data_IF_797871229827
#
_entry.id   IF_797871229827
#
_cell.length_a   1.000
_cell.length_b   1.000
_cell.length_c   1.000
_cell.angle_alpha   90.00
_cell.angle_beta   90.00
_cell.angle_gamma   90.00
#
_symmetry.space_group_name_H-M   'P 1'
#
loop_
_entity.id
_entity.type
_entity.pdbx_description
1 polymer ?
#
# COMPACT_ATOMS: atom_id res chain seq x y z
N UNK A 1 9.32 68.43 37.73
CA UNK A 1 9.26 67.08 37.19
C UNK A 1 8.82 67.09 36.42
N UNK A 2 9.81 67.58 34.93
CA UNK A 2 9.14 67.25 33.57
C UNK A 2 9.01 65.84 32.88
N UNK A 3 8.50 65.17 32.38
CA UNK A 3 8.27 63.68 31.94
C UNK A 3 9.24 63.88 30.51
N UNK A 4 10.21 63.47 30.36
CA UNK A 4 10.85 63.68 29.07
C UNK A 4 10.67 61.11 28.15
N UNK A 5 9.82 61.71 27.79
CA UNK A 5 8.97 60.32 26.30
C UNK A 5 10.66 60.45 25.52
N UNK A 6 11.42 59.66 26.02
CA UNK A 6 12.31 58.82 25.05
C UNK A 6 11.74 58.29 23.73
N UNK A 7 11.56 58.61 22.33
CA UNK A 7 11.25 57.94 21.08
C UNK A 7 12.78 56.87 20.47
N UNK A 8 12.32 55.70 21.07
CA UNK A 8 12.89 54.69 20.58
C UNK A 8 12.80 54.44 18.60
N UNK A 9 13.60 55.00 18.08
CA UNK A 9 13.63 55.13 16.61
C UNK A 9 14.02 53.64 16.34
N UNK A 10 13.76 52.30 15.89
CA UNK A 10 13.52 51.45 15.20
C UNK A 10 14.05 51.97 14.20
N UNK A 11 15.21 51.85 14.18
CA UNK A 11 16.17 51.99 12.44
C UNK A 11 15.36 50.17 11.96
N UNK A 12 14.61 50.09 10.98
CA UNK A 12 14.47 49.20 10.30
C UNK A 12 15.56 48.56 9.03
N UNK A 13 16.48 48.39 9.43
CA UNK A 13 17.71 47.69 8.83
C UNK A 13 17.14 46.23 7.54
N UNK A 14 17.20 47.25 6.39
CA UNK A 14 15.96 46.13 5.49
C UNK A 14 17.27 45.57 4.95
N UNK A 15 17.12 44.31 5.41
CA UNK A 15 18.30 42.59 4.76
C UNK A 15 18.07 43.02 3.35
N UNK A 16 18.80 43.61 2.75
CA UNK A 16 18.37 43.45 1.03
C UNK A 16 18.91 41.68 0.74
N UNK A 17 18.22 40.82 0.78
CA UNK A 17 18.42 39.64 0.25
C UNK A 17 19.27 39.70 -0.65
N UNK A 18 20.45 39.38 -0.79
CA UNK A 18 21.08 39.23 -2.21
C UNK A 18 21.55 38.10 -2.74
N UNK A 19 20.55 37.75 -3.88
CA UNK A 19 19.88 36.95 -4.78
C UNK A 19 21.45 36.85 -5.07
N UNK A 20 21.71 35.66 -5.08
CA UNK A 20 23.53 34.94 -5.53
C UNK A 20 23.75 34.19 -6.57
N UNK A 21 22.12 33.42 -7.25
CA UNK A 21 22.25 32.62 -8.16
C UNK A 21 21.19 33.27 -8.79
N UNK A 22 21.47 33.79 -10.47
CA UNK A 22 20.44 33.59 -11.69
C UNK A 22 20.26 32.66 -11.84
N UNK A 23 19.33 32.35 -12.55
CA UNK A 23 19.00 31.36 -13.41
C UNK A 23 16.68 31.43 -13.65
N UNK A 24 16.39 30.65 -14.98
CA UNK A 24 15.19 30.50 -15.40
C UNK A 24 15.28 29.16 -15.66
N UNK A 25 13.70 28.79 -15.44
CA UNK A 25 13.50 27.36 -16.21
C UNK A 25 12.89 28.00 -17.29
N UNK A 26 12.98 27.09 -18.46
CA UNK A 26 12.92 27.59 -19.72
C UNK A 26 11.85 26.50 -20.03
N UNK A 27 11.98 25.20 -19.54
CA UNK A 27 10.99 24.52 -20.34
C UNK A 27 10.48 23.11 -18.89
N UNK A 28 9.23 22.65 -18.95
CA UNK A 28 8.72 21.37 -17.69
C UNK A 28 7.83 20.88 -18.61
N UNK A 29 8.21 19.65 -18.06
CA UNK A 29 7.24 18.02 -18.13
C UNK A 29 8.27 17.52 -17.29
N UNK A 30 6.75 16.24 -17.22
CA UNK A 30 7.35 15.01 -16.46
C UNK A 30 8.32 14.14 -17.22
N UNK A 31 8.91 14.43 -18.37
CA UNK A 31 10.17 13.90 -18.70
C UNK A 31 11.27 14.57 -18.31
N UNK A 32 11.21 15.92 -18.39
CA UNK A 32 12.07 16.58 -18.25
C UNK A 32 12.30 18.19 -17.82
N UNK A 33 13.45 18.93 -17.15
CA UNK A 33 13.33 20.37 -16.96
C UNK A 33 14.59 20.64 -17.79
N UNK A 34 14.50 21.97 -18.16
CA UNK A 34 15.39 22.53 -18.73
C UNK A 34 15.80 24.35 -18.86
N UNK A 35 16.40 24.87 -18.84
CA UNK A 35 16.49 26.13 -18.37
C UNK A 35 18.58 26.85 -18.45
N UNK A 36 18.22 27.83 -17.43
CA UNK A 36 19.87 28.24 -17.22
C UNK A 36 20.26 28.25 -15.80
N UNK A 37 20.98 28.63 -14.75
CA UNK A 37 21.70 28.83 -13.97
C UNK A 37 22.99 29.08 -13.62
N UNK A 38 23.41 29.76 -12.55
CA UNK A 38 24.86 30.96 -12.44
C UNK A 38 24.83 30.81 -11.26
N UNK A 39 26.25 31.18 -10.26
CA UNK A 39 26.04 32.07 -9.42
C UNK A 39 27.33 33.25 -9.58
N UNK A 40 26.79 34.55 -9.39
CA UNK A 40 27.22 35.86 -10.12
C UNK A 40 28.48 36.42 -9.06
N UNK A 41 28.60 35.50 -8.08
CA UNK A 41 29.38 35.71 -7.25
C UNK A 41 31.22 34.92 -7.86
N UNK A 42 31.04 33.86 -8.55
CA UNK A 42 31.71 32.67 -9.06
C UNK A 42 31.30 33.45 -10.67
N UNK A 43 30.66 33.75 -11.58
CA UNK A 43 30.88 34.03 -12.97
C UNK A 43 30.87 32.82 -14.04
N UNK A 44 32.28 32.32 -13.55
CA UNK A 44 32.54 31.29 -14.83
C UNK A 44 32.56 29.86 -14.31
N UNK A 45 32.23 29.51 -12.95
CA UNK A 45 31.96 28.64 -12.22
C UNK A 45 30.51 27.72 -12.78
N UNK A 46 30.82 26.35 -13.01
CA UNK A 46 29.28 25.40 -13.34
C UNK A 46 29.03 25.36 -12.05
N UNK A 47 27.37 25.85 -11.53
CA UNK A 47 27.20 25.41 -10.82
C UNK A 47 26.25 23.82 -11.17
N UNK A 48 25.94 23.20 -9.72
CA UNK A 48 24.68 22.01 -9.76
C UNK A 48 23.42 22.46 -9.54
N UNK A 49 22.54 21.93 -10.16
CA UNK A 49 20.86 21.85 -10.39
C UNK A 49 20.26 21.28 -10.19
N UNK A 50 19.59 21.14 -9.09
CA UNK A 50 18.83 19.90 -8.63
C UNK A 50 17.05 20.71 -8.55
N UNK A 51 16.62 19.29 -8.59
CA UNK A 51 15.24 19.05 -9.23
C UNK A 51 14.37 18.40 -8.36
N UNK A 52 13.30 18.79 -7.49
CA UNK A 52 12.54 18.24 -6.04
C UNK A 52 11.05 18.78 -6.30
N UNK A 53 10.24 17.32 -5.80
CA UNK A 53 8.64 17.76 -5.71
C UNK A 53 8.64 18.40 -4.46
N UNK A 54 7.59 19.13 -4.59
CA UNK A 54 6.76 19.65 -3.19
C UNK A 54 6.61 18.74 -1.83
N UNK A 55 6.54 17.56 -1.92
CA UNK A 55 6.46 16.18 -0.91
C UNK A 55 8.00 15.75 -0.70
N UNK A 56 9.15 16.61 -1.26
CA UNK A 56 10.62 16.72 -0.47
C UNK A 56 11.34 15.26 -1.46
N UNK A 57 10.68 14.62 -2.26
CA UNK A 57 11.22 13.67 -3.51
C UNK A 57 12.14 14.63 -4.71
N UNK A 58 13.25 13.68 -4.56
CA UNK A 58 14.33 14.19 -5.81
C UNK A 58 13.89 13.43 -6.68
N UNK A 59 13.50 14.34 -7.70
CA UNK A 59 13.10 14.22 -9.63
C UNK A 59 14.68 13.58 -10.30
N UNK A 60 15.53 14.78 -9.88
CA UNK A 60 17.21 14.47 -10.44
C UNK A 60 17.96 15.71 -10.42
N UNK A 61 19.30 15.60 -11.09
CA UNK A 61 20.11 16.64 -10.89
C UNK A 61 21.31 16.74 -11.97
N UNK A 62 21.16 18.02 -12.43
CA UNK A 62 22.69 17.55 -13.38
C UNK A 62 23.94 18.81 -12.91
N UNK A 63 24.81 19.00 -13.65
CA UNK A 63 25.42 20.21 -13.76
C UNK A 63 24.77 21.79 -14.94
N UNK A 64 25.14 22.65 -14.64
CA UNK A 64 24.77 23.73 -15.39
C UNK A 64 25.80 24.47 -16.58
N UNK A 65 26.17 23.14 -17.54
CA UNK A 65 27.43 23.58 -18.41
C UNK A 65 26.78 23.71 -19.78
N UNK A 66 25.69 23.43 -20.18
CA UNK A 66 25.38 23.72 -21.93
C UNK A 66 25.31 25.02 -22.30
N UNK A 67 26.00 25.30 -23.47
CA UNK A 67 26.21 26.39 -23.79
C UNK A 67 24.95 27.21 -24.29
N UNK A 68 24.64 28.24 -23.76
CA UNK A 68 23.70 29.53 -23.93
C UNK A 68 23.69 30.50 -24.93
N UNK A 69 22.70 31.18 -25.39
CA UNK A 69 22.96 31.94 -26.08
C UNK A 69 24.01 33.39 -25.34
N UNK A 70 24.48 34.37 -26.04
CA UNK A 70 25.23 35.52 -25.55
C UNK A 70 24.46 36.38 -24.63
N UNK A 71 23.18 36.31 -24.11
CA UNK A 71 22.40 37.50 -22.98
C UNK A 71 22.38 36.77 -21.82
N UNK A 72 22.65 34.89 -21.85
CA UNK A 72 22.62 34.27 -20.30
C UNK A 72 23.85 34.17 -19.94
N UNK A 73 25.17 34.13 -21.04
CA UNK A 73 26.48 34.59 -20.13
C UNK A 73 26.49 35.52 -19.42
N UNK A 74 26.22 37.12 -20.40
CA UNK A 74 25.85 38.50 -20.06
C UNK A 74 25.07 38.32 -18.15
N UNK A 75 24.01 37.74 -18.29
CA UNK A 75 23.14 37.95 -17.13
C UNK A 75 23.93 36.71 -16.12
N UNK A 76 24.54 35.88 -16.47
CA UNK A 76 25.78 35.49 -15.12
C UNK A 76 26.91 36.05 -14.86
N UNK A 77 27.43 37.69 -15.81
CA UNK A 77 28.22 38.28 -15.59
C UNK A 77 29.70 37.05 -15.93
N UNK A 78 29.32 36.25 -16.48
CA UNK A 78 31.05 34.88 -16.89
C UNK A 78 31.34 35.65 -18.17
N UNK A 79 32.60 35.05 -18.41
CA UNK A 79 33.48 35.05 -19.67
C UNK A 79 32.81 33.48 -20.75
N UNK A 80 32.18 33.49 -20.39
CA UNK A 80 31.76 32.32 -21.30
C UNK A 80 30.12 32.30 -21.07
N UNK A 81 29.26 31.79 -22.05
CA UNK A 81 27.63 30.93 -21.94
C UNK A 81 27.25 29.79 -21.74
N UNK A 82 28.17 28.86 -21.23
CA UNK A 82 27.98 27.33 -20.70
C UNK A 82 27.24 27.93 -19.20
N UNK A 83 25.73 27.66 -19.24
CA UNK A 83 24.76 27.74 -18.02
C UNK A 83 23.97 27.16 -18.21
N UNK A 84 23.61 26.63 -19.49
CA UNK A 84 22.61 25.75 -19.45
C UNK A 84 22.33 24.34 -18.91
N UNK A 85 21.29 24.20 -18.25
CA UNK A 85 20.87 22.66 -17.60
C UNK A 85 20.10 21.84 -18.28
N UNK A 86 19.97 20.89 -19.18
CA UNK A 86 18.78 19.59 -19.16
C UNK A 86 18.60 18.33 -18.37
N UNK A 87 17.46 18.62 -17.46
CA UNK A 87 17.58 17.80 -16.23
C UNK A 87 16.75 16.31 -16.73
N UNK A 88 16.62 15.20 -17.05
CA UNK A 88 15.86 14.16 -17.05
C UNK A 88 15.15 14.15 -16.11
N UNK A 89 13.54 13.82 -15.46
CA UNK A 89 12.74 13.39 -14.21
C UNK A 89 12.97 11.58 -14.21
N UNK A 90 13.56 11.47 -13.33
CA UNK A 90 13.05 10.15 -12.79
C UNK A 90 12.08 9.87 -12.05
N UNK A 91 11.42 9.04 -13.30
CA UNK A 91 9.89 8.60 -12.76
C UNK A 91 9.54 7.56 -12.17
N UNK A 92 9.60 7.19 -10.79
CA UNK A 92 9.44 6.11 -10.62
C UNK A 92 7.91 5.71 -10.39
N UNK A 93 7.69 4.42 -10.16
CA UNK A 93 5.87 4.14 -10.18
C UNK A 93 5.26 4.85 -9.27
N UNK A 94 6.19 4.74 -7.92
CA UNK A 94 5.31 5.88 -6.45
C UNK A 94 5.41 6.97 -6.96
N UNK A 95 5.97 8.05 -7.98
CA UNK A 95 5.90 8.86 -7.89
C UNK A 95 4.49 9.64 -9.31
N UNK A 96 3.94 8.58 -9.92
CA UNK A 96 2.79 8.16 -10.89
C UNK A 96 1.76 8.67 -10.01
N UNK A 97 1.30 9.18 -8.98
CA UNK A 97 0.06 9.28 -8.50
C UNK A 97 -1.09 9.99 -8.96
N UNK A 98 -1.05 10.87 -10.50
CA UNK A 98 -1.88 11.44 -11.42
C UNK A 98 -2.22 12.59 -10.79
N UNK A 99 -1.51 13.05 -9.82
CA UNK A 99 -1.79 14.37 -9.33
C UNK A 99 -1.02 15.78 -10.19
N UNK A 100 -1.56 16.95 -9.51
CA UNK A 100 -0.40 18.34 -10.30
C UNK A 100 0.46 18.34 -8.64
N UNK A 101 1.67 18.24 -9.22
CA UNK A 101 2.83 18.80 -7.87
C UNK A 101 3.24 19.74 -8.41
N UNK A 102 3.66 20.79 -7.42
CA UNK A 102 4.64 21.63 -7.42
C UNK A 102 6.05 21.20 -7.46
N UNK A 103 7.06 21.25 -8.88
CA UNK A 103 8.33 20.82 -8.51
C UNK A 103 9.32 22.29 -8.50
N UNK A 104 10.67 21.93 -7.52
CA UNK A 104 11.19 22.81 -6.87
C UNK A 104 12.44 23.27 -7.82
N UNK A 105 13.20 23.69 -8.60
CA UNK A 105 14.43 23.78 -9.11
C UNK A 105 15.50 24.66 -8.51
N UNK A 106 16.23 24.27 -8.07
CA UNK A 106 17.55 24.72 -7.03
C UNK A 106 18.94 25.08 -8.01
N UNK A 107 18.97 26.11 -7.90
CA UNK A 107 20.92 26.13 -8.05
C UNK A 107 21.91 25.70 -6.98
N UNK A 108 22.69 25.51 -6.92
CA UNK A 108 23.59 24.68 -5.89
C UNK A 108 25.51 25.00 -6.22
N UNK A 109 25.49 26.21 -5.79
CA UNK A 109 26.61 26.90 -6.02
C UNK A 109 27.81 26.33 -4.77
N UNK A 110 28.54 26.82 -4.92
CA UNK A 110 29.90 26.64 -4.37
C UNK A 110 29.70 26.99 -3.00
N UNK A 111 30.47 26.35 -1.90
CA UNK A 111 29.85 26.53 -0.16
C UNK A 111 28.58 25.95 -0.12
N UNK A 112 28.77 25.38 -0.49
CA UNK A 112 27.01 24.45 -0.84
C UNK A 112 25.81 25.38 -0.60
N UNK A 113 26.08 26.72 -1.02
CA UNK A 113 24.99 27.79 -1.25
C UNK A 113 23.67 27.06 -2.37
N UNK A 114 22.59 26.85 -1.71
CA UNK A 114 21.54 26.60 -2.60
C UNK A 114 20.55 27.49 -2.63
N UNK A 115 19.47 27.91 -3.90
CA UNK A 115 18.45 29.23 -4.08
C UNK A 115 18.37 28.84 -5.20
N UNK A 116 16.83 28.88 -5.22
CA UNK A 116 15.80 28.31 -5.76
C UNK A 116 15.55 28.97 -7.24
N UNK A 117 15.80 28.89 -8.12
CA UNK A 117 15.87 29.74 -9.34
C UNK A 117 14.30 30.38 -10.07
N UNK A 118 14.37 31.26 -10.78
CA UNK A 118 13.35 31.88 -11.18
C UNK A 118 12.36 31.20 -12.02
N UNK A 119 11.04 31.57 -11.94
CA UNK A 119 10.18 30.46 -12.82
C UNK A 119 9.73 29.27 -12.06
N UNK A 120 10.44 28.91 -10.65
CA UNK A 120 10.40 27.58 -9.68
C UNK A 120 9.47 28.57 -8.63
N UNK A 121 8.38 27.80 -8.24
CA UNK A 121 8.17 26.19 -8.64
C UNK A 121 7.52 26.63 -10.07
N UNK A 122 7.48 25.03 -10.81
CA UNK A 122 6.73 24.91 -12.02
C UNK A 122 5.45 24.03 -11.44
N UNK A 123 4.12 24.24 -12.27
CA UNK A 123 2.93 23.05 -11.89
C UNK A 123 3.52 21.90 -13.21
N UNK A 124 3.37 20.18 -12.48
CA UNK A 124 3.86 19.46 -13.24
C UNK A 124 2.42 18.19 -13.34
N UNK A 125 1.62 18.02 -13.74
CA UNK A 125 0.84 17.16 -13.86
C UNK A 125 1.57 15.66 -14.16
N UNK A 126 1.35 14.51 -12.91
CA UNK A 126 2.50 13.28 -13.12
C UNK A 126 1.20 12.47 -13.43
N UNK A 127 1.89 11.27 -14.01
CA UNK A 127 0.90 10.50 -14.88
C UNK A 127 0.65 9.41 -13.61
N UNK A 128 -0.72 9.19 -13.86
CA UNK A 128 -1.21 7.77 -12.85
C UNK A 128 -2.72 7.92 -13.05
N UNK A 129 -3.29 6.91 -12.42
CA UNK A 129 -4.72 7.03 -12.10
C UNK A 129 -5.53 7.82 -10.46
N UNK A 130 -4.87 8.56 -10.23
CA UNK A 130 -4.81 9.69 -8.99
C UNK A 130 -4.32 8.69 -7.69
N UNK A 131 -3.83 7.00 -7.74
CA UNK A 131 -4.14 6.66 -6.45
C UNK A 131 -2.33 6.67 -5.55
N UNK A 132 -2.61 7.62 -4.82
CA UNK A 132 -1.81 7.99 -3.55
C UNK A 132 -1.11 6.90 -2.96
N UNK A 133 -1.63 5.23 -2.87
CA UNK A 133 -0.36 4.28 -2.43
C UNK A 133 -1.67 3.21 -2.97
N UNK A 134 -0.24 2.37 -2.97
CA UNK A 134 -0.96 0.90 -3.42
C UNK A 134 -0.41 -0.32 -3.12
N UNK A 135 -1.22 -1.12 -2.41
CA UNK A 135 -0.89 -2.62 -2.03
C UNK A 135 0.82 -2.60 -2.28
N UNK A 136 2.01 -3.30 -1.41
CA UNK A 136 2.96 -3.36 -1.83
C UNK A 136 3.05 -4.77 -0.79
N UNK A 137 2.81 -4.85 0.22
CA UNK A 137 2.81 -6.23 1.29
C UNK A 137 1.69 -7.60 1.32
N UNK A 138 2.18 -7.97 0.93
CA UNK A 138 0.94 -9.64 1.00
C UNK A 138 0.33 -9.53 2.33
N UNK A 139 -1.04 -9.13 2.15
CA UNK A 139 -2.02 -9.55 3.15
C UNK A 139 -2.12 -8.06 3.71
N UNK A 140 -1.51 -6.81 3.16
CA UNK A 140 -2.31 -5.62 3.31
C UNK A 140 -4.15 -5.62 3.03
N UNK A 141 -4.82 -5.19 3.74
CA UNK A 141 -5.93 -5.17 3.97
C UNK A 141 -6.58 -3.59 2.70
N UNK A 142 -7.03 -3.86 1.83
CA UNK A 142 -7.49 -2.81 0.81
C UNK A 142 -9.09 -2.80 1.14
N UNK A 143 -9.70 -1.33 1.27
CA UNK A 143 -10.71 -0.90 1.37
C UNK A 143 -11.31 -0.03 1.01
N UNK A 144 -12.69 0.40 0.59
CA UNK A 144 -13.40 1.42 -0.24
C UNK A 144 -14.87 1.81 0.37
N UNK A 145 -15.51 2.44 -0.22
CA UNK A 145 -16.88 2.88 0.14
C UNK A 145 -17.49 1.48 -0.78
N UNK A 146 -18.77 1.52 -0.24
CA UNK A 146 -20.08 0.63 -1.11
C UNK A 146 -20.82 1.44 -1.52
N UNK A 147 -20.37 0.92 -2.78
CA UNK A 147 -21.77 1.69 -3.69
C UNK A 147 -22.84 1.45 -3.73
N UNK A 148 -23.53 1.17 -2.94
CA UNK A 148 -25.44 0.93 -2.81
C UNK A 148 -25.56 1.91 -1.99
N UNK A 149 -27.06 2.17 -2.62
CA UNK A 149 -27.71 3.85 -2.06
C UNK A 149 -28.66 3.90 -0.37
N UNK A 150 -28.14 2.45 0.06
CA UNK A 150 -28.60 2.26 1.33
C UNK A 150 -27.72 2.60 2.93
N UNK A 151 -26.43 2.18 2.59
CA UNK A 151 -25.53 2.26 3.41
C UNK A 151 -24.30 2.95 3.24
N UNK A 152 -24.54 4.25 2.51
CA UNK A 152 -23.24 4.89 2.90
C UNK A 152 -22.45 4.72 3.90
N UNK A 153 -21.17 4.14 4.00
CA UNK A 153 -20.34 3.82 4.79
C UNK A 153 -20.33 2.57 5.63
N UNK A 154 -20.84 1.82 5.32
CA UNK A 154 -20.23 0.11 5.56
C UNK A 154 -19.27 0.23 4.88
N UNK A 155 -18.77 -0.01 3.78
CA UNK A 155 -17.66 0.29 3.20
C UNK A 155 -17.06 -1.39 2.73
N UNK A 156 -16.58 -1.87 1.86
CA UNK A 156 -15.80 -2.99 1.24
C UNK A 156 -14.72 -3.19 1.52
N UNK A 157 -14.35 -4.05 1.93
CA UNK A 157 -12.81 -5.10 2.41
C UNK A 157 -12.03 -5.89 1.20
N UNK A 158 -11.54 -6.06 1.07
CA UNK A 158 -10.28 -6.97 0.34
C UNK A 158 -8.70 -7.50 0.90
N UNK A 159 -8.46 -9.04 0.94
CA UNK A 159 -6.92 -8.49 1.52
C UNK A 159 -5.79 -8.86 -0.37
N UNK A 160 -4.78 -7.84 -0.43
CA UNK A 160 -3.98 -8.15 -1.35
C UNK A 160 -3.16 -9.75 -1.14
N UNK A 161 -2.65 -10.48 -2.60
CA UNK A 161 -2.13 -11.54 -2.48
C UNK A 161 -0.58 -11.27 -3.30
N UNK A 162 -0.53 -9.96 -3.33
CA UNK A 162 0.87 -9.90 -3.75
C UNK A 162 0.97 -9.11 -5.58
N UNK A 163 -0.24 -10.07 -6.20
CA UNK A 163 -0.40 -9.81 -7.51
C UNK A 163 -2.14 -8.81 -7.62
N UNK A 164 -2.88 -9.34 -6.63
CA UNK A 164 -4.40 -9.07 -7.38
C UNK A 164 -5.08 -9.04 -5.68
N UNK A 165 -6.04 -8.56 -5.35
CA UNK A 165 -7.16 -8.40 -4.53
C UNK A 165 -8.00 -9.44 -4.37
N UNK A 166 -8.12 -9.96 -3.43
CA UNK A 166 -8.92 -11.49 -3.40
C UNK A 166 -10.31 -10.94 -2.80
N UNK A 167 -11.18 -10.69 -2.87
CA UNK A 167 -12.21 -9.84 -2.19
C UNK A 167 -13.67 -10.78 -2.64
N UNK A 168 -14.70 -10.54 -2.03
CA UNK A 168 -16.39 -11.14 -1.89
C UNK A 168 -17.20 -10.37 -2.46
N UNK A 169 -17.35 -10.45 -3.85
CA UNK A 169 -19.11 -9.57 -4.41
C UNK A 169 -20.06 -10.58 -4.27
N UNK A 170 -20.99 -9.29 -4.30
CA UNK A 170 -22.61 -9.84 -5.14
C UNK A 170 -22.65 -10.23 -6.13
N UNK A 171 -21.89 -10.62 -6.55
CA UNK A 171 -22.12 -10.97 -8.58
C UNK A 171 -22.03 -12.51 -8.56
N UNK A 172 -22.24 -12.81 -9.68
CA UNK A 172 -22.29 -14.34 -10.10
C UNK A 172 -20.93 -15.41 -9.19
N UNK A 173 -20.01 -14.79 -9.88
CA UNK A 173 -18.87 -15.20 -9.07
C UNK A 173 -18.64 -14.18 -7.94
N UNK A 174 -18.91 -15.22 -6.85
CA UNK A 174 -19.35 -14.13 -5.25
C UNK A 174 -17.46 -14.02 -5.02
N UNK A 175 -16.35 -14.60 -5.00
CA UNK A 175 -15.07 -14.62 -4.80
C UNK A 175 -14.19 -14.04 -5.78
N UNK A 176 -13.28 -13.17 -5.91
CA UNK A 176 -12.85 -12.97 -7.04
C UNK A 176 -11.67 -12.35 -7.00
N UNK A 177 -10.47 -12.29 -7.93
CA UNK A 177 -9.22 -11.57 -8.02
C UNK A 177 -9.01 -10.37 -8.62
N UNK A 178 -9.43 -9.73 -7.86
CA UNK A 178 -9.46 -8.11 -9.27
C UNK A 178 -7.99 -7.41 -9.03
N UNK A 179 -7.35 -7.10 -9.85
CA UNK A 179 -6.37 -6.16 -9.75
C UNK A 179 -6.54 -4.77 -9.45
N UNK A 180 -5.63 -4.23 -8.80
CA UNK A 180 -5.89 -3.18 -7.39
C UNK A 180 -6.64 -1.72 -8.40
N UNK A 181 -6.03 -1.70 -9.48
CA UNK A 181 -6.80 -0.81 -10.52
C UNK A 181 -8.55 -0.73 -10.58
N UNK A 182 -8.94 -1.93 -10.80
CA UNK A 182 -10.31 -2.48 -10.65
C UNK A 182 -11.00 -2.09 -9.40
N UNK A 183 -10.05 -2.53 -8.82
CA UNK A 183 -11.09 -2.24 -7.17
C UNK A 183 -10.99 -0.87 -6.68
N UNK A 184 -9.74 -0.28 -7.20
CA UNK A 184 -9.64 1.42 -6.74
C UNK A 184 -11.44 1.97 -7.85
N UNK A 185 -11.32 1.72 -9.30
CA UNK A 185 -12.35 2.25 -9.85
C UNK A 185 -13.94 2.10 -9.64
N UNK A 186 -14.48 1.18 -8.59
CA UNK A 186 -15.26 0.86 -8.19
C UNK A 186 -16.31 2.02 -7.47
N UNK A 187 -15.05 2.98 -6.42
CA UNK A 187 -15.82 3.78 -5.69
C UNK A 187 -14.60 4.79 -4.51
N UNK A 188 -14.64 5.47 -3.86
CA UNK A 188 -13.90 6.19 -3.08
C UNK A 188 -13.08 5.19 -1.92
N UNK A 189 -11.59 5.25 -2.51
CA UNK A 189 -10.91 4.16 -1.91
C UNK A 189 -10.58 4.62 0.03
N UNK A 190 -10.31 3.94 0.73
CA UNK A 190 -9.75 4.49 1.78
C UNK A 190 -7.93 3.87 1.67
N UNK A 191 -7.24 4.46 3.06
CA UNK A 191 -6.09 4.14 2.82
C UNK A 191 -5.59 2.56 3.43
N UNK A 192 -4.87 2.44 3.01
CA UNK A 192 -3.78 0.61 2.75
C UNK A 192 -3.94 0.29 4.26
N UNK A 193 -4.62 -0.63 5.05
CA UNK A 193 -4.18 -1.05 5.96
C UNK A 193 -3.11 -2.16 6.31
N UNK A 194 -1.54 -1.37 6.26
CA UNK A 194 -0.60 -2.77 6.76
C UNK A 194 -0.81 -2.96 8.12
N UNK A 195 -1.70 -3.99 8.40
CA UNK A 195 -1.75 -5.04 9.50
C UNK A 195 -0.49 -5.90 10.09
N UNK A 196 -0.19 -5.62 11.39
CA UNK A 196 0.63 -6.37 11.42
C UNK A 196 0.41 -8.10 11.77
N UNK A 197 0.84 -9.17 10.93
CA UNK A 197 0.20 -10.30 10.59
C UNK A 197 0.85 -10.95 12.56
N UNK A 198 0.34 -12.25 13.11
CA UNK A 198 0.86 -13.19 13.87
C UNK A 198 2.24 -13.28 13.19
N UNK A 199 3.51 -13.65 13.98
CA UNK A 199 4.35 -14.07 13.58
C UNK A 199 4.46 -15.95 13.99
N UNK A 200 3.89 -16.28 13.52
CA UNK A 200 4.31 -17.94 13.39
C UNK A 200 3.76 -18.90 12.48
N UNK A 201 3.50 -20.22 12.53
CA UNK A 201 3.47 -20.97 10.73
C UNK A 201 1.99 -21.86 11.34
N UNK A 202 1.72 -21.97 10.37
CA UNK A 202 0.32 -22.16 10.05
C UNK A 202 0.75 -23.62 9.18
N UNK A 203 0.73 -24.56 9.70
CA UNK A 203 0.75 -26.10 8.71
C UNK A 203 -0.85 -26.99 8.67
N UNK A 204 -1.07 -27.11 7.22
CA UNK A 204 -2.55 -27.27 6.90
C UNK A 204 -2.69 -27.72 5.59
N UNK A 205 -3.45 -27.99 5.12
CA UNK A 205 -3.91 -28.82 3.64
C UNK A 205 -4.43 -26.94 3.24
N UNK A 206 -4.24 -26.32 2.20
CA UNK A 206 -4.99 -25.33 1.39
C UNK A 206 -5.48 -25.63 0.24
N UNK A 207 -5.30 -27.25 -0.21
CA UNK A 207 -6.09 -27.78 -1.28
C UNK A 207 -7.63 -27.33 -1.78
N UNK A 208 -8.46 -27.80 -2.45
CA UNK A 208 -9.68 -27.80 -2.25
C UNK A 208 -10.13 -28.79 -2.46
N UNK A 209 -9.16 -30.01 -2.49
CA UNK A 209 -9.36 -31.40 -1.55
C UNK A 209 -7.95 -31.56 -0.90
N UNK A 210 -8.24 -32.04 -0.25
CA UNK A 210 -7.44 -32.84 0.96
C UNK A 210 -7.56 -33.57 1.72
N UNK A 211 -6.27 -34.87 1.77
CA UNK A 211 -6.15 -35.72 2.53
C UNK A 211 -5.84 -35.84 3.71
N UNK A 212 -6.60 -36.80 4.83
CA UNK A 212 -6.22 -36.94 5.79
C UNK A 212 -6.20 -37.99 6.86
N UNK A 213 -5.10 -37.81 7.61
CA UNK A 213 -5.06 -39.56 7.97
C UNK A 213 -5.32 -39.36 9.94
N UNK A 214 -5.84 -40.29 10.30
CA UNK A 214 -6.26 -40.77 11.77
C UNK A 214 -4.78 -40.77 12.21
N UNK A 215 -4.18 -41.46 11.79
CA UNK A 215 -2.30 -41.61 12.68
C UNK A 215 -1.22 -40.62 12.00
N UNK A 216 -1.26 -40.36 10.61
CA UNK A 216 -0.25 -39.87 10.53
C UNK A 216 -0.80 -38.28 9.54
N UNK A 217 -1.20 -37.08 10.35
CA UNK A 217 -1.84 -36.25 9.98
C UNK A 217 -1.01 -35.47 8.79
N UNK A 218 0.25 -35.75 8.43
CA UNK A 218 1.19 -34.99 7.39
C UNK A 218 0.88 -35.02 5.82
N UNK A 219 -0.07 -35.96 5.33
CA UNK A 219 0.06 -35.80 3.95
C UNK A 219 -0.86 -34.64 3.15
N UNK A 220 -0.29 -34.13 2.05
CA UNK A 220 -0.78 -33.01 1.50
C UNK A 220 -0.43 -31.52 2.30
N UNK A 221 -0.04 -31.50 3.44
CA UNK A 221 0.29 -30.18 4.26
C UNK A 221 1.15 -29.50 4.01
N UNK A 222 0.98 -28.49 3.72
CA UNK A 222 2.11 -26.67 3.37
C UNK A 222 2.45 -26.01 4.59
N UNK A 223 3.09 -25.82 5.14
CA UNK A 223 3.77 -24.95 6.38
C UNK A 223 3.71 -23.64 5.55
N UNK A 224 2.97 -22.31 6.15
CA UNK A 224 2.66 -21.18 6.04
C UNK A 224 3.15 -20.42 6.80
N UNK A 225 3.76 -19.36 6.47
CA UNK A 225 3.58 -18.06 8.00
C UNK A 225 2.21 -17.43 7.96
N UNK A 226 1.69 -17.14 8.96
CA UNK A 226 0.29 -16.93 9.33
C UNK A 226 -0.23 -16.20 8.45
N UNK A 227 0.66 -15.19 8.05
CA UNK A 227 0.50 -14.17 6.23
C UNK A 227 -0.14 -14.71 5.55
N UNK A 228 0.61 -15.54 4.71
CA UNK A 228 0.58 -16.50 3.72
C UNK A 228 -0.77 -17.87 3.89
N UNK A 229 -0.83 -18.17 5.27
CA UNK A 229 -1.46 -18.99 5.44
C UNK A 229 -3.24 -18.43 5.16
N UNK A 230 -3.18 -17.03 5.72
CA UNK A 230 -4.09 -16.18 5.33
C UNK A 230 -4.63 -16.68 3.41
N UNK A 231 -3.66 -15.80 2.84
CA UNK A 231 -3.99 -15.73 1.69
C UNK A 231 -4.21 -17.23 0.81
N UNK A 232 -3.18 -18.23 1.18
CA UNK A 232 -3.50 -19.70 1.00
C UNK A 232 -4.90 -19.94 1.11
N UNK A 233 -5.52 -19.80 2.03
CA UNK A 233 -6.70 -20.11 2.02
C UNK A 233 -8.15 -19.51 1.53
N UNK A 234 -7.55 -17.82 1.31
CA UNK A 234 -8.16 -16.70 0.40
C UNK A 234 -8.33 -17.82 -1.01
N UNK A 235 -7.08 -18.11 -1.36
CA UNK A 235 -7.57 -18.91 -2.64
C UNK A 235 -7.95 -19.88 -2.50
N UNK A 236 -7.71 -21.31 -1.74
CA UNK A 236 -8.80 -22.27 -1.19
C UNK A 236 -10.32 -22.08 -1.38
N UNK A 237 -10.36 -20.95 -0.80
CA UNK A 237 -11.74 -20.60 -0.83
C UNK A 237 -12.46 -20.01 -2.23
N UNK A 238 -11.56 -19.30 -3.00
CA UNK A 238 -12.05 -19.09 -4.15
C UNK A 238 -12.20 -19.89 -5.15
N UNK A 239 -11.40 -20.93 -4.87
CA UNK A 239 -11.49 -22.15 -5.64
C UNK A 239 -13.22 -23.38 -5.69
N UNK A 240 -12.95 -23.25 -4.20
CA UNK A 240 -14.17 -24.18 -3.93
C UNK A 240 -15.42 -23.19 -3.70
N UNK A 241 -15.44 -21.79 -3.71
CA UNK A 241 -16.58 -21.28 -4.21
C UNK A 241 -16.94 -20.49 -3.02
N UNK A 242 -18.22 -19.52 -2.99
CA UNK A 242 -19.09 -19.09 -2.06
C UNK A 242 -20.35 -18.76 -2.65
N UNK A 243 -21.26 -18.78 -1.64
CA UNK A 243 -22.28 -17.53 -1.75
C UNK A 243 -22.77 -15.99 -1.00
N UNK A 244 -23.25 -14.85 -1.55
CA UNK A 244 -22.81 -13.98 -1.05
C UNK A 244 -23.86 -13.86 -0.19
N UNK A 245 -23.77 -13.39 0.88
CA UNK A 245 -24.79 -12.91 1.81
C UNK A 245 -24.52 -11.73 2.86
N UNK A 246 -25.74 -11.63 3.46
CA UNK A 246 -25.42 -9.96 3.90
C UNK A 246 -25.67 -9.85 5.58
N UNK A 247 -25.61 -10.67 5.77
CA UNK A 247 -25.64 -11.57 7.79
C UNK A 247 -24.20 -11.07 7.59
N UNK A 248 -23.80 -10.65 8.80
CA UNK A 248 -22.48 -11.13 9.44
C UNK A 248 -21.98 -12.21 9.80
N UNK A 249 -23.00 -13.07 9.83
CA UNK A 249 -22.49 -14.78 10.31
C UNK A 249 -21.83 -15.57 8.93
N UNK A 250 -20.60 -16.03 9.49
CA UNK A 250 -19.73 -16.57 8.67
C UNK A 250 -20.11 -18.47 8.83
N UNK A 251 -19.82 -18.66 7.11
CA UNK A 251 -20.50 -19.87 7.08
C UNK A 251 -18.92 -20.26 6.32
N UNK A 252 -18.18 -20.82 6.96
CA UNK A 252 -16.66 -21.38 6.12
C UNK A 252 -17.04 -22.39 5.34
N UNK A 253 -16.17 -22.02 3.95
CA UNK A 253 -15.51 -22.91 2.70
C UNK A 253 -15.12 -24.47 3.06
N UNK A 254 -15.85 -25.54 3.25
CA UNK A 254 -14.80 -26.48 3.56
C UNK A 254 -14.10 -27.43 2.02
N UNK A 255 -13.36 -27.41 2.17
CA UNK A 255 -12.55 -28.47 1.10
C UNK A 255 -13.30 -29.74 0.88
N UNK A 256 -12.75 -31.04 -0.21
CA UNK A 256 -13.07 -32.07 0.16
C UNK A 256 -12.01 -33.07 0.98
N UNK A 257 -12.38 -33.66 1.77
CA UNK A 257 -11.55 -34.37 2.78
C UNK A 257 -11.61 -35.51 2.13
N UNK A 258 -10.47 -36.66 2.35
CA UNK A 258 -10.34 -37.54 1.78
C UNK A 258 -9.91 -38.51 3.27
N UNK A 259 -10.37 -39.16 3.67
CA UNK A 259 -9.83 -40.21 4.98
C UNK A 259 -9.82 -41.56 4.67
N UNK A 260 -9.19 -42.43 4.79
CA UNK A 260 -8.35 -44.02 4.68
C UNK A 260 -9.15 -44.27 5.80
N UNK A 261 -10.34 -45.03 6.06
CA UNK A 261 -10.55 -45.77 7.48
C UNK A 261 -9.41 -46.91 7.60
N UNK A 262 -9.39 -47.04 8.77
CA UNK A 262 -7.66 -47.52 9.31
C UNK A 262 -7.30 -48.76 8.87
N UNK A 263 -6.18 -48.61 8.39
CA UNK A 263 -5.52 -49.89 7.96
C UNK A 263 -5.80 -50.51 6.53
N UNK A 264 -6.57 -50.11 5.20
CA UNK A 264 -7.18 -50.12 4.10
C UNK A 264 -6.98 -48.65 3.19
N UNK A 265 -5.40 -48.61 2.70
CA UNK A 265 -5.43 -47.31 1.97
C UNK A 265 -6.06 -47.38 0.41
N UNK A 266 -6.50 -48.33 -0.14
CA UNK A 266 -7.51 -48.30 -1.38
C UNK A 266 -8.69 -48.08 -0.91
N UNK A 267 -9.25 -47.96 0.44
CA UNK A 267 -10.71 -47.41 0.09
C UNK A 267 -10.71 -45.93 0.88
N UNK A 268 -11.35 -44.90 0.45
CA UNK A 268 -11.50 -43.19 1.68
C UNK A 268 -12.94 -43.33 1.36
N UNK A 269 -12.93 -42.25 2.81
CA UNK A 269 -14.41 -41.79 3.12
C UNK A 269 -14.37 -40.41 2.55
N UNK A 270 -14.76 -40.03 1.80
CA UNK A 270 -15.04 -38.86 1.34
C UNK A 270 -15.74 -37.82 1.65
N UNK A 271 -15.74 -37.11 1.96
CA UNK A 271 -16.68 -35.36 2.68
C UNK A 271 -16.68 -34.83 1.09
N UNK A 272 -17.93 -34.20 0.53
CA UNK A 272 -17.48 -33.28 -0.13
C UNK A 272 -17.41 -32.11 0.01
N UNK A 273 -16.76 -31.16 -0.69
CA UNK A 273 -17.24 -29.76 -0.30
C UNK A 273 -18.19 -29.13 -0.90
N UNK A 274 -17.97 -28.10 0.79
CA UNK A 274 -19.18 -27.26 0.92
C UNK A 274 -18.97 -25.57 0.97
N UNK A 275 -19.82 -25.16 -0.33
CA UNK A 275 -19.24 -23.83 -0.53
C UNK A 275 -20.06 -22.67 0.03
N UNK A 276 -18.70 -21.54 1.08
CA UNK A 276 -18.99 -21.13 1.91
C UNK A 276 -20.09 -19.64 1.82
N UNK A 277 -20.17 -19.13 2.78
CA UNK A 277 -21.43 -17.70 2.94
C UNK A 277 -20.40 -16.44 3.23
N UNK A 278 -20.33 -15.82 2.93
CA UNK A 278 -19.47 -14.45 3.08
C UNK A 278 -19.94 -13.31 2.67
N UNK A 279 -20.36 -11.84 3.36
CA UNK A 279 -19.74 -10.73 2.98
C UNK A 279 -18.14 -10.63 2.99
N UNK A 280 -17.79 -9.26 2.58
CA UNK A 280 -16.37 -9.32 2.33
C UNK A 280 -15.77 -9.38 3.57
N UNK A 281 -15.71 -8.91 4.72
CA UNK A 281 -15.49 -8.87 6.10
C UNK A 281 -15.40 -10.44 6.82
N UNK A 282 -16.64 -11.09 6.44
CA UNK A 282 -16.53 -12.01 7.04
C UNK A 282 -15.91 -12.79 6.17
N UNK A 283 -15.47 -13.13 5.01
CA UNK A 283 -14.42 -13.47 4.34
C UNK A 283 -13.11 -13.43 5.06
N UNK A 284 -12.57 -12.18 4.75
CA UNK A 284 -11.58 -11.41 5.75
C UNK A 284 -11.37 -12.30 7.19
N UNK A 285 -12.38 -12.63 8.19
CA UNK A 285 -12.79 -13.14 9.30
C UNK A 285 -12.38 -14.52 9.37
N UNK A 286 -13.30 -15.00 8.39
CA UNK A 286 -12.36 -16.83 8.04
C UNK A 286 -10.84 -17.12 7.90
N UNK A 287 -10.37 -15.63 6.78
CA UNK A 287 -8.94 -16.40 6.43
C UNK A 287 -8.26 -16.07 7.76
N UNK A 288 -8.39 -14.91 8.70
CA UNK A 288 -7.96 -15.07 9.81
C UNK A 288 -7.86 -15.82 10.97
N UNK A 289 -9.35 -16.26 11.18
CA UNK A 289 -9.37 -17.80 11.32
C UNK A 289 -8.91 -18.74 11.47
N UNK A 290 -8.19 -18.63 10.05
CA UNK A 290 -7.05 -20.24 9.74
C UNK A 290 -5.95 -19.98 10.43
N UNK A 291 -5.22 -18.84 10.65
CA UNK A 291 -4.24 -18.68 11.20
C UNK A 291 -4.45 -18.66 12.84
N UNK A 292 -5.54 -18.96 13.76
CA UNK A 292 -5.75 -18.70 15.10
C UNK A 292 -6.59 -19.58 15.63
N UNK A 293 -6.98 -20.64 14.93
CA UNK A 293 -8.27 -21.28 15.05
C UNK A 293 -7.47 -22.97 14.94
N UNK A 294 -7.27 -23.74 16.02
CA UNK A 294 -7.36 -24.99 15.63
C UNK A 294 -8.58 -25.44 15.78
N UNK A 295 -9.12 -26.20 14.46
CA UNK A 295 -10.02 -27.09 14.74
C UNK A 295 -9.42 -28.42 15.04
N UNK A 296 -10.23 -28.85 16.18
CA UNK A 296 -10.12 -29.98 17.04
C UNK A 296 -8.52 -29.98 18.02
N UNK A 297 -8.46 -31.34 18.40
CA UNK A 297 -7.15 -31.96 19.08
C UNK A 297 -6.00 -31.94 18.00
N UNK A 298 -4.86 -32.21 18.47
CA UNK A 298 -3.67 -32.68 17.73
C UNK A 298 -3.80 -33.84 17.14
N UNK A 299 -4.87 -34.62 17.45
CA UNK A 299 -4.55 -35.94 16.65
C UNK A 299 -6.17 -36.10 15.34
N UNK A 300 -7.37 -34.87 15.60
CA UNK A 300 -8.19 -34.64 14.44
C UNK A 300 -8.90 -33.88 14.42
N UNK A 301 -9.24 -33.35 13.45
CA UNK A 301 -10.54 -31.91 13.34
C UNK A 301 -11.61 -32.67 12.65
N UNK A 302 -12.74 -32.69 13.95
CA UNK A 302 -14.34 -33.35 14.12
C UNK A 302 -14.90 -32.34 14.69
N UNK A 303 -15.47 -31.78 13.65
CA UNK A 303 -16.87 -30.20 14.23
C UNK A 303 -17.75 -30.67 13.76
N UNK A 304 -18.95 -30.54 14.68
CA UNK A 304 -20.38 -31.05 14.29
C UNK A 304 -20.54 -32.04 13.24
N UNK A 305 -19.57 -33.73 13.51
CA UNK A 305 -20.54 -34.52 12.35
C UNK A 305 -19.36 -34.65 11.24
N UNK A 306 -18.60 -33.48 11.21
CA UNK A 306 -17.82 -33.24 9.63
C UNK A 306 -16.44 -33.20 9.91
N UNK A 307 -15.69 -33.68 9.05
CA UNK A 307 -13.98 -33.73 9.36
C UNK A 307 -13.48 -32.36 8.37
N UNK A 308 -12.80 -31.95 9.20
CA UNK A 308 -12.05 -30.32 8.38
C UNK A 308 -10.53 -30.84 7.97
N UNK A 309 -9.51 -30.11 7.08
CA UNK A 309 -8.25 -30.49 7.59
C UNK A 309 -7.72 -30.18 8.87
N UNK A 310 -6.85 -30.66 9.41
CA UNK A 310 -6.44 -30.78 10.60
C UNK A 310 -5.12 -29.22 10.64
N UNK A 311 -5.36 -28.31 11.25
CA UNK A 311 -4.34 -26.78 11.10
C UNK A 311 -3.55 -27.12 12.40
N UNK A 312 -2.12 -27.41 12.31
CA UNK A 312 -1.66 -27.11 13.10
C UNK A 312 -0.70 -25.82 13.50
N UNK A 313 -0.67 -25.30 14.38
CA UNK A 313 0.01 -24.16 14.82
C UNK A 313 1.14 -24.07 15.40
N UNK A 314 2.48 -23.45 15.55
CA UNK A 314 3.76 -23.94 15.60
C UNK A 314 3.73 -22.73 17.07
N UNK A 315 3.28 -22.08 17.10
CA UNK A 315 2.97 -20.83 18.69
C UNK A 315 1.96 -21.32 18.92
N UNK A 316 2.17 -20.48 20.50
CA UNK A 316 1.24 -20.08 21.49
C UNK A 316 0.63 -18.61 20.86
N UNK A 317 -0.67 -19.00 20.81
CA UNK A 317 -1.68 -18.09 19.85
C UNK A 317 -2.58 -17.31 20.60
N UNK A 318 -2.70 -17.63 22.16
CA UNK A 318 -3.85 -17.33 23.21
C UNK A 318 -4.07 -15.37 22.81
N UNK A 319 -2.70 -15.13 22.80
CA UNK A 319 -2.47 -13.37 22.68
C UNK A 319 -3.25 -12.64 21.15
N UNK A 320 -2.88 -13.77 20.41
CA UNK A 320 -3.51 -13.58 18.98
C UNK A 320 -4.80 -14.35 18.91
N UNK A 321 -5.61 -14.88 19.25
CA UNK A 321 -6.69 -15.80 19.12
C UNK A 321 -7.59 -14.92 20.05
N UNK A 322 -7.46 -13.73 21.20
CA UNK A 322 -8.14 -13.04 22.10
C UNK A 322 -8.23 -11.45 21.69
N UNK A 323 -7.08 -11.30 20.50
CA UNK A 323 -7.23 -10.10 19.69
C UNK A 323 -8.31 -10.70 18.49
N UNK A 324 -7.85 -11.50 17.64
CA UNK A 324 -9.15 -12.16 16.98
C UNK A 324 -10.40 -12.31 17.00
N UNK A 325 -10.82 -12.54 18.08
CA UNK A 325 -12.45 -12.60 18.95
C UNK A 325 -12.65 -11.37 19.31
N UNK A 326 -11.74 -10.06 19.65
CA UNK A 326 -12.15 -8.95 19.60
C UNK A 326 -12.38 -8.14 18.01
N UNK A 327 -11.42 -8.23 17.91
CA UNK A 327 -11.55 -8.34 16.28
C UNK A 327 -12.88 -8.63 15.45
N UNK A 328 -13.38 -10.03 15.84
CA UNK A 328 -14.65 -10.13 14.81
C UNK A 328 -16.27 -11.09 15.62
N UNK A 329 -15.77 -10.68 16.94
CA UNK A 329 -17.28 -10.42 17.41
C UNK A 329 -18.55 -10.04 17.09
N UNK A 330 -19.65 -10.37 17.53
CA UNK A 330 -21.06 -9.97 17.26
C UNK A 330 -21.28 -9.00 17.45
N UNK A 331 -20.26 -7.69 17.43
CA UNK A 331 -20.37 -6.44 17.56
C UNK A 331 -20.01 -5.82 16.30
N UNK A 332 -19.14 -6.62 15.01
CA UNK A 332 -18.79 -6.16 13.49
C UNK A 332 -20.06 -6.33 13.11
N UNK A 333 -20.90 -5.06 12.75
CA UNK A 333 -21.71 -4.93 12.24
C UNK A 333 -21.25 -4.74 10.67
N UNK A 334 -20.49 -3.93 10.57
CA UNK A 334 -19.58 -3.53 9.07
C UNK A 334 -18.21 -3.54 8.59
N UNK A 335 -18.48 -3.79 7.35
CA UNK A 335 -16.92 -3.75 6.71
C UNK A 335 -16.09 -2.92 7.20
N UNK A 336 -16.19 -1.72 7.17
CA UNK A 336 -15.78 -0.33 7.90
C UNK A 336 -15.32 -0.69 9.65
N UNK A 337 -16.28 -1.63 10.16
CA UNK A 337 -15.62 -1.57 11.63
C UNK A 337 -14.57 -2.73 12.10
N UNK A 338 -14.44 -3.53 11.14
CA UNK A 338 -13.85 -4.40 10.77
C UNK A 338 -12.45 -3.86 10.43
N UNK A 339 -11.74 -3.38 9.66
CA UNK A 339 -10.89 -2.25 8.99
C UNK A 339 -10.51 -1.46 9.84
N UNK A 340 -11.20 -0.48 10.64
CA UNK A 340 -11.05 0.49 11.94
C UNK A 340 -9.97 -0.81 12.64
N UNK A 341 -10.58 -1.45 13.46
CA UNK A 341 -9.80 -2.50 14.08
C UNK A 341 -8.60 -2.79 13.68
N UNK A 342 -8.39 -3.59 12.56
CA UNK A 342 -7.47 -3.99 11.91
C UNK A 342 -5.88 -2.75 11.67
N UNK A 343 -6.56 -1.27 11.55
CA UNK A 343 -5.87 -0.46 11.52
C UNK A 343 -5.13 -0.06 12.46
N UNK A 344 -5.13 -0.60 13.89
CA UNK A 344 -4.88 -0.54 15.28
C UNK A 344 -4.09 -1.83 15.46
N UNK A 345 -3.68 -2.49 14.33
CA UNK A 345 -2.86 -3.40 14.93
C UNK A 345 -1.03 -3.13 13.52
N UNK A 346 -1.02 -1.85 13.18
CA UNK A 346 -0.37 -1.43 12.46
C UNK A 346 1.36 -1.34 13.08
#
# INVERSE_FOLDING_TARGET
>A
MRNIKYYFLLAFLIYANNVFSKGYIDNYSVAMVTGWACDVRFPNDIVAVHVWRDDNQFLGGSSANIIREPAVGSACLGSHSAHGFSIPINLTEDLKDGQEHRVLVYSIGRNGFVEQLNNSPVKIKFPGDGIKERPYYVGDIVARNLDWPVIEGAGHIGIWDGTSVIEVLNEPQVVQKNNYENFFKRSKVWPISRTKWPAHNVLSCFSSACTEDFDRPRANKQSYPALYAMVARANQIYVIGATYVVTPYVTPAEPTVNIPPSRDWNKYVTWPPTKGRYRCDTFITDIMGATVRSPGSHTHSHIQGRWLPLRIIDANIASWYQKYIDATGANVKAPAALYNKLKQWQ
#
